data_IF_766525847453
#
_entry.id   IF_766525847453
#
_cell.length_a   1.000
_cell.length_b   1.000
_cell.length_c   1.000
_cell.angle_alpha   90.00
_cell.angle_beta   90.00
_cell.angle_gamma   90.00
#
_symmetry.space_group_name_H-M   'P 1'
#
loop_
_entity.id
_entity.type
_entity.pdbx_description
1 polymer ?
#
# COMPACT_ATOMS: atom_id res chain seq x y z
N UNK A 1 24.14 24.38 -38.17
CA UNK A 1 24.35 23.40 -38.15
C UNK A 1 22.91 22.97 -36.77
N UNK A 2 21.89 22.75 -37.63
CA UNK A 2 20.73 22.36 -36.42
C UNK A 2 20.83 21.15 -35.98
N UNK A 3 20.78 21.16 -34.56
CA UNK A 3 21.01 19.64 -33.60
C UNK A 3 19.58 19.25 -33.73
N UNK A 4 19.16 18.45 -34.60
CA UNK A 4 17.66 17.85 -34.51
C UNK A 4 17.71 16.41 -33.08
N UNK A 5 16.78 17.33 -32.47
CA UNK A 5 16.40 16.52 -31.34
C UNK A 5 16.06 15.51 -31.53
N UNK A 6 16.40 14.24 -31.55
CA UNK A 6 15.90 12.79 -31.69
C UNK A 6 15.40 12.74 -30.34
N UNK A 7 13.79 13.02 -29.80
CA UNK A 7 13.05 12.36 -29.44
C UNK A 7 12.90 10.83 -29.55
N UNK A 8 14.23 10.28 -28.64
CA UNK A 8 13.75 8.30 -28.58
C UNK A 8 13.27 8.70 -27.38
N UNK A 9 11.54 8.21 -28.67
CA UNK A 9 10.23 7.92 -27.69
C UNK A 9 11.08 6.38 -27.37
N UNK A 10 11.25 6.42 -26.37
CA UNK A 10 11.50 5.01 -24.91
C UNK A 10 9.95 4.65 -25.24
N UNK A 11 9.93 3.15 -25.72
CA UNK A 11 8.87 2.04 -25.48
C UNK A 11 8.33 2.08 -24.15
N UNK A 12 7.13 2.53 -24.18
CA UNK A 12 5.92 2.46 -23.05
C UNK A 12 5.77 0.92 -22.75
N UNK A 13 6.69 0.34 -21.97
CA UNK A 13 7.40 -0.43 -20.84
C UNK A 13 5.94 0.22 -19.91
N UNK A 14 4.56 -0.30 -19.75
CA UNK A 14 3.74 0.31 -19.17
C UNK A 14 3.94 0.71 -17.58
N UNK A 15 4.46 1.74 -17.62
CA UNK A 15 4.60 1.87 -15.94
C UNK A 15 2.94 1.39 -15.27
N UNK A 16 3.50 0.55 -13.84
CA UNK A 16 2.55 0.41 -13.42
C UNK A 16 1.56 1.46 -12.79
N UNK A 17 0.06 1.10 -13.20
CA UNK A 17 -1.01 2.84 -13.46
C UNK A 17 -0.60 2.89 -11.83
N UNK A 18 -0.60 4.49 -11.39
CA UNK A 18 -0.89 4.73 -10.44
C UNK A 18 -2.32 4.56 -9.30
N UNK A 19 -1.85 4.40 -8.25
CA UNK A 19 -2.37 3.67 -7.50
C UNK A 19 -4.29 4.08 -7.70
N UNK A 20 -3.97 5.68 -7.81
CA UNK A 20 -5.70 6.87 -7.55
C UNK A 20 -6.25 6.22 -9.09
N UNK A 21 -5.51 5.72 -10.30
CA UNK A 21 -5.89 5.07 -11.56
C UNK A 21 -6.21 3.94 -11.78
N UNK A 22 -5.78 3.26 -10.35
CA UNK A 22 -6.24 1.71 -9.91
C UNK A 22 -7.69 1.60 -9.58
N UNK A 23 -7.77 2.23 -8.33
CA UNK A 23 -8.49 2.56 -7.01
C UNK A 23 -9.77 3.52 -7.19
N UNK A 24 -9.24 4.68 -8.00
CA UNK A 24 -10.36 5.82 -7.72
C UNK A 24 -9.66 6.75 -6.08
N UNK A 25 -9.78 7.76 -6.31
CA UNK A 25 -9.83 8.50 -4.84
C UNK A 25 -9.96 8.40 -3.73
N UNK A 26 -11.26 8.35 -3.83
CA UNK A 26 -11.94 7.57 -2.68
C UNK A 26 -11.29 6.17 -2.27
N UNK A 27 -11.12 5.06 -2.85
CA UNK A 27 -10.73 4.10 -2.09
C UNK A 27 -9.18 4.34 -1.89
N UNK A 28 -8.62 5.24 -2.67
CA UNK A 28 -7.10 5.76 -1.85
C UNK A 28 -6.98 6.05 -0.49
N UNK A 29 -7.99 7.01 -0.30
CA UNK A 29 -8.38 7.88 0.78
C UNK A 29 -8.72 6.99 2.02
N UNK A 30 -9.57 5.91 1.94
CA UNK A 30 -10.24 4.75 2.35
C UNK A 30 -9.10 3.93 2.83
N UNK A 31 -7.50 3.54 2.32
CA UNK A 31 -6.59 3.06 2.29
C UNK A 31 -5.69 3.41 3.26
N UNK A 32 -5.57 4.95 2.78
CA UNK A 32 -4.56 5.65 3.84
C UNK A 32 -4.99 5.67 5.30
N UNK A 33 -6.41 5.84 5.55
CA UNK A 33 -7.06 5.92 6.99
C UNK A 33 -6.64 4.73 7.49
N UNK A 34 -6.92 3.25 6.58
CA UNK A 34 -7.14 2.18 7.00
C UNK A 34 -5.37 2.08 7.33
N UNK A 35 -4.66 2.78 6.77
CA UNK A 35 -3.33 2.45 7.23
C UNK A 35 -2.97 3.27 8.71
N UNK A 36 -3.28 4.65 8.64
CA UNK A 36 -2.93 5.35 9.60
C UNK A 36 -3.52 5.06 11.00
N UNK A 37 -4.88 3.71 10.95
CA UNK A 37 -5.60 3.23 11.92
C UNK A 37 -4.85 2.45 12.76
N UNK A 38 -4.04 1.37 11.28
CA UNK A 38 -3.71 0.11 11.48
C UNK A 38 -1.94 0.52 12.48
N UNK A 39 -1.22 1.37 11.72
CA UNK A 39 -0.09 2.18 12.59
C UNK A 39 -0.60 2.65 13.51
N UNK A 40 -1.58 3.42 14.61
CA UNK A 40 -1.84 3.90 15.36
C UNK A 40 -1.35 2.69 16.39
N UNK A 41 -2.28 1.19 16.31
CA UNK A 41 -1.59 0.78 17.23
C UNK A 41 -0.66 -0.36 17.73
N UNK A 42 0.00 0.01 16.46
CA UNK A 42 1.50 -0.95 16.24
C UNK A 42 2.54 -0.95 17.28
N UNK A 43 2.72 -1.67 18.52
CA UNK A 43 3.76 -1.13 19.20
C UNK A 43 5.44 -0.49 18.61
N UNK A 44 5.77 -0.04 19.24
CA UNK A 44 7.22 0.69 19.34
C UNK A 44 8.45 0.32 18.92
N UNK A 45 8.19 -0.83 19.01
CA UNK A 45 9.03 -2.02 18.66
C UNK A 45 8.62 -2.47 17.36
N UNK A 46 7.81 -2.33 16.66
CA UNK A 46 7.61 -2.71 15.56
C UNK A 46 7.43 -1.41 14.83
N UNK A 47 7.17 -0.34 14.84
CA UNK A 47 7.00 1.00 14.14
C UNK A 47 8.35 1.05 13.05
N UNK A 48 8.49 0.13 12.24
CA UNK A 48 9.97 0.48 11.16
C UNK A 48 9.17 0.40 10.23
N UNK A 49 9.95 1.47 8.53
CA UNK A 49 9.43 1.60 7.42
C UNK A 49 8.40 0.31 7.19
N UNK A 50 9.52 -0.77 7.42
CA UNK A 50 9.45 -2.45 6.76
C UNK A 50 8.00 -3.20 6.83
N UNK A 51 7.63 -2.53 8.77
CA UNK A 51 6.38 -3.53 9.29
C UNK A 51 4.99 -2.58 9.11
N UNK A 52 5.45 -1.07 8.51
CA UNK A 52 4.29 -0.54 8.35
C UNK A 52 4.51 -0.30 6.16
N UNK A 53 5.53 -0.75 5.80
CA UNK A 53 5.17 -1.34 4.30
C UNK A 53 4.42 -2.50 4.23
N UNK A 54 4.62 -3.22 5.35
CA UNK A 54 4.03 -4.92 5.38
C UNK A 54 2.45 -4.44 5.57
N UNK A 55 2.10 -3.77 6.36
CA UNK A 55 0.42 -3.61 6.76
C UNK A 55 -0.15 -2.41 5.41
N UNK A 56 0.64 -1.99 4.58
CA UNK A 56 0.05 -1.09 3.17
C UNK A 56 -0.79 -2.39 2.35
N UNK A 57 0.82 -3.24 1.82
CA UNK A 57 0.42 -4.41 0.88
C UNK A 57 -0.38 -5.12 1.55
N UNK A 58 -0.73 -5.82 3.11
CA UNK A 58 -1.71 -6.89 3.11
C UNK A 58 -2.88 -5.80 2.45
N UNK A 59 -3.34 -4.51 2.98
CA UNK A 59 -4.28 -3.55 2.69
C UNK A 59 -4.62 -3.35 1.01
N UNK A 60 -3.70 -2.99 0.54
CA UNK A 60 -3.61 -3.44 -1.08
C UNK A 60 -4.03 -4.66 -1.70
N UNK A 61 -3.59 -5.40 -1.19
CA UNK A 61 -3.76 -6.89 -1.50
C UNK A 61 -5.46 -7.51 -1.77
N UNK A 62 -5.67 -6.89 -0.33
CA UNK A 62 -7.15 -7.29 -0.42
C UNK A 62 -7.92 -6.54 -0.92
N UNK A 63 -7.70 -4.97 -1.05
CA UNK A 63 -8.58 -4.01 -2.36
C UNK A 63 -8.24 -4.38 -3.81
N UNK A 64 -7.02 -5.11 -3.74
CA UNK A 64 -7.05 -5.84 -5.34
C UNK A 64 -7.76 -7.19 -5.94
N UNK A 65 -7.87 -7.71 -4.92
CA UNK A 65 -8.98 -9.20 -4.25
C UNK A 65 -10.49 -8.53 -4.46
N UNK A 66 -10.33 -7.34 -4.40
CA UNK A 66 -12.29 -6.60 -4.63
C UNK A 66 -12.98 -5.96 -3.74
N UNK A 67 -11.66 -6.36 -2.39
CA UNK A 67 -12.24 -5.64 -0.82
C UNK A 67 -12.54 -3.68 -1.49
N UNK A 68 -14.20 -3.42 -1.49
CA UNK A 68 -14.42 -2.19 -1.59
C UNK A 68 -14.71 -1.47 -0.40
N UNK A 69 -15.01 -2.16 0.86
CA UNK A 69 -15.29 -1.57 2.05
C UNK A 69 -14.37 -1.06 2.81
N UNK A 70 -14.43 0.23 3.27
CA UNK A 70 -13.54 0.49 4.37
C UNK A 70 -13.65 -0.39 5.24
N UNK A 71 -14.66 -0.99 6.18
CA UNK A 71 -14.41 -2.07 7.49
C UNK A 71 -13.23 -2.86 7.30
N UNK A 72 -13.35 -3.41 5.63
CA UNK A 72 -12.73 -4.66 5.21
C UNK A 72 -11.23 -4.25 5.65
N UNK A 73 -10.95 -2.73 4.82
CA UNK A 73 -9.56 -2.71 4.73
C UNK A 73 -8.87 -2.68 6.25
N UNK A 74 -9.60 -2.00 6.72
CA UNK A 74 -9.32 -1.85 8.60
C UNK A 74 -8.85 -3.17 8.89
N UNK A 75 -9.98 -4.06 9.13
CA UNK A 75 -9.70 -5.37 9.13
C UNK A 75 -8.72 -6.41 8.52
N UNK A 76 -7.95 -5.83 7.29
CA UNK A 76 -6.89 -6.32 6.43
C UNK A 76 -5.29 -5.83 7.18
N UNK A 77 -5.40 -4.31 7.57
CA UNK A 77 -4.72 -3.75 8.69
C UNK A 77 -3.90 -4.46 9.73
N UNK A 78 -5.15 -4.29 10.58
CA UNK A 78 -5.44 -5.24 11.70
C UNK A 78 -4.81 -6.09 12.02
N UNK A 79 -5.37 -7.50 10.93
CA UNK A 79 -4.93 -8.53 10.82
C UNK A 79 -3.20 -8.69 10.36
N UNK A 80 -2.83 -7.86 9.50
CA UNK A 80 -1.22 -8.01 9.26
C UNK A 80 -0.33 -7.19 10.44
N UNK A 81 -1.27 -5.98 11.58
CA UNK A 81 -0.44 -6.16 12.76
C UNK A 81 -0.27 -7.29 13.23
N UNK A 82 -1.41 -7.62 13.78
CA UNK A 82 -1.34 -8.93 14.52
C UNK A 82 -0.70 -9.93 13.76
N UNK A 83 -0.35 -10.23 13.05
CA UNK A 83 0.86 -11.40 12.56
C UNK A 83 2.12 -10.86 12.40
N UNK A 84 2.66 -9.07 12.74
CA UNK A 84 3.68 -8.99 13.17
C UNK A 84 4.23 -8.90 14.52
N UNK A 85 2.76 -8.81 15.53
CA UNK A 85 3.36 -9.50 16.38
C UNK A 85 3.56 -10.59 17.05
N UNK A 86 2.84 -11.74 16.48
CA UNK A 86 3.03 -13.03 16.83
C UNK A 86 4.51 -13.64 16.05
N UNK A 87 5.02 -12.79 15.17
CA UNK A 87 6.24 -13.03 15.04
C UNK A 87 6.76 -12.69 15.42
N UNK A 88 6.96 -11.72 16.37
CA UNK A 88 7.92 -10.74 17.38
C UNK A 88 7.81 -11.95 18.47
N UNK A 89 7.18 -12.26 19.25
CA UNK A 89 7.04 -13.32 19.98
C UNK A 89 7.27 -14.91 20.21
N UNK A 90 7.85 -14.75 18.60
CA UNK A 90 8.52 -16.15 18.15
C UNK A 90 10.07 -16.07 18.11
N UNK A 91 10.46 -15.22 19.02
CA UNK A 91 12.09 -14.49 18.67
C UNK A 91 12.55 -14.53 20.34
#
# INVERSE_FOLDING_TARGET
MSIEEVAVELPAAEAPPLVTEAFGNRAVFEMELALQKACQILPPELDSHEHRCFIARSILARVGGGERTFAGMVSAGMAAVEQLRQRQEQV
#
